data_IF_279006984635
#
_entry.id   IF_279006984635
#
_cell.length_a   1.000
_cell.length_b   1.000
_cell.length_c   1.000
_cell.angle_alpha   90.00
_cell.angle_beta   90.00
_cell.angle_gamma   90.00
#
_symmetry.space_group_name_H-M   'P 1'
#
loop_
_entity.id
_entity.type
_entity.pdbx_description
1 polymer ?
#
# COMPACT_ATOMS: atom_id res chain seq x y z
N UNK A 1 14.10 14.53 26.82
CA UNK A 1 14.16 16.36 27.27
C UNK A 1 14.23 17.11 25.82
N UNK A 2 13.54 17.73 25.35
CA UNK A 2 13.82 18.90 23.90
C UNK A 2 14.79 19.60 24.55
N UNK A 3 15.74 19.72 23.12
CA UNK A 3 16.55 20.96 23.34
C UNK A 3 16.02 22.36 23.50
N UNK A 4 16.97 22.87 23.73
CA UNK A 4 16.46 24.60 23.78
C UNK A 4 16.62 25.03 22.45
N UNK A 5 15.72 25.84 22.62
CA UNK A 5 15.67 26.78 21.55
C UNK A 5 17.02 27.78 21.15
N UNK A 6 17.41 27.30 19.95
CA UNK A 6 19.05 28.27 19.62
C UNK A 6 18.60 29.79 19.71
N UNK A 7 19.70 30.99 19.93
CA UNK A 7 19.61 32.71 20.00
C UNK A 7 19.59 33.19 18.65
N UNK A 8 20.36 32.35 17.74
CA UNK A 8 21.33 32.78 16.80
C UNK A 8 21.09 31.77 14.89
N UNK A 9 20.45 32.03 13.79
CA UNK A 9 20.58 31.19 12.94
C UNK A 9 22.25 30.62 12.88
N UNK A 10 22.15 28.99 12.94
CA UNK A 10 23.05 27.99 12.85
C UNK A 10 24.02 28.12 13.73
N UNK A 11 23.64 28.38 14.81
CA UNK A 11 23.87 28.45 16.33
C UNK A 11 24.21 26.50 17.07
N UNK A 12 23.20 26.01 16.07
CA UNK A 12 22.80 24.85 16.83
C UNK A 12 22.23 23.61 15.45
N UNK A 13 23.20 22.87 15.04
CA UNK A 13 22.77 21.76 13.98
C UNK A 13 22.42 20.75 14.49
N UNK A 14 21.47 20.11 14.88
CA UNK A 14 21.05 19.18 14.75
C UNK A 14 20.19 18.02 13.79
N UNK A 15 20.90 16.80 13.31
CA UNK A 15 20.02 15.93 12.19
C UNK A 15 19.64 15.22 13.26
N UNK A 16 18.56 14.84 13.21
CA UNK A 16 17.64 13.56 13.43
C UNK A 16 17.39 12.58 12.05
N UNK A 17 18.27 11.75 12.65
CA UNK A 17 18.07 10.49 11.96
C UNK A 17 16.80 9.54 12.02
N UNK A 18 16.67 8.59 11.36
CA UNK A 18 15.83 7.95 11.24
C UNK A 18 15.94 6.53 12.03
N UNK A 19 15.72 7.01 13.55
CA UNK A 19 15.80 5.56 14.77
C UNK A 19 15.09 4.62 14.21
N UNK A 20 15.29 3.29 14.12
CA UNK A 20 14.04 2.16 14.23
C UNK A 20 14.55 1.00 13.71
N UNK A 21 16.10 0.95 14.05
CA UNK A 21 16.95 -0.32 12.86
C UNK A 21 17.83 -0.87 13.80
N UNK A 22 17.85 -2.21 14.07
CA UNK A 22 18.58 -2.81 15.16
C UNK A 22 19.86 -2.20 15.46
N UNK A 23 19.57 -2.38 17.09
CA UNK A 23 21.19 -1.73 17.32
C UNK A 23 22.47 -2.82 17.33
N UNK A 24 23.71 -1.88 16.68
CA UNK A 24 24.51 -2.35 16.86
C UNK A 24 24.79 -2.63 18.29
N UNK A 25 26.24 -3.50 18.71
CA UNK A 25 26.75 -4.05 19.95
C UNK A 25 27.64 -2.98 21.06
N UNK A 26 27.32 -1.44 19.79
CA UNK A 26 27.96 -0.20 20.79
C UNK A 26 26.36 0.99 20.25
N UNK A 27 25.19 0.45 20.27
CA UNK A 27 24.19 0.90 20.55
C UNK A 27 23.82 1.74 19.64
N UNK A 28 24.34 1.89 18.32
CA UNK A 28 23.80 2.50 17.25
C UNK A 28 22.69 1.96 16.21
N UNK A 29 21.89 2.97 16.33
CA UNK A 29 20.42 2.65 15.12
C UNK A 29 20.26 3.48 13.64
N UNK A 30 21.49 3.95 13.33
CA UNK A 30 21.09 5.09 11.93
C UNK A 30 21.63 3.71 11.00
N UNK A 31 20.65 4.30 9.88
CA UNK A 31 20.75 3.50 8.23
C UNK A 31 22.35 3.76 7.86
N UNK A 32 23.28 4.38 8.08
CA UNK A 32 24.96 4.58 8.19
C UNK A 32 25.15 3.71 8.44
N UNK A 33 25.05 2.68 9.98
CA UNK A 33 25.51 2.07 10.24
C UNK A 33 24.81 0.51 9.66
N UNK A 34 24.28 0.64 8.89
CA UNK A 34 23.83 -0.69 7.83
C UNK A 34 24.73 -0.26 6.83
N UNK A 35 24.91 0.52 6.25
CA UNK A 35 25.51 0.99 4.76
C UNK A 35 27.19 0.81 4.33
N UNK A 36 27.30 1.14 5.97
CA UNK A 36 28.82 1.65 6.17
C UNK A 36 29.62 1.13 7.22
N UNK A 37 28.80 0.38 8.37
CA UNK A 37 29.39 -0.26 9.63
C UNK A 37 29.52 0.60 10.39
N UNK A 38 29.43 1.87 9.96
CA UNK A 38 29.63 2.95 11.42
C UNK A 38 29.11 4.18 11.10
N UNK A 39 28.67 5.25 12.13
CA UNK A 39 28.38 7.02 12.11
C UNK A 39 29.06 7.03 11.37
N UNK A 40 29.06 8.23 9.76
CA UNK A 40 30.40 8.92 9.56
C UNK A 40 30.57 9.90 10.60
N UNK A 41 31.51 10.66 10.06
CA UNK A 41 31.88 11.85 11.18
C UNK A 41 30.94 12.86 10.93
N UNK A 42 30.45 13.83 11.66
CA UNK A 42 29.41 14.56 11.11
C UNK A 42 30.83 16.23 10.72
N UNK A 43 30.50 17.37 10.28
CA UNK A 43 31.08 18.38 9.91
C UNK A 43 31.80 19.32 11.55
N UNK A 44 31.08 18.76 12.48
CA UNK A 44 31.16 19.15 13.71
C UNK A 44 32.14 18.35 14.79
N UNK A 45 32.03 17.01 14.11
CA UNK A 45 33.19 16.12 14.61
C UNK A 45 34.60 16.08 13.95
N UNK A 46 34.76 16.64 12.94
CA UNK A 46 35.50 16.82 12.14
C UNK A 46 36.85 18.25 13.26
N UNK A 47 36.14 19.16 14.18
CA UNK A 47 36.58 19.90 14.86
C UNK A 47 37.05 19.44 15.79
N UNK A 48 36.87 18.24 16.89
CA UNK A 48 37.77 17.51 18.06
C UNK A 48 38.93 16.57 17.46
N UNK A 49 39.53 17.56 17.35
CA UNK A 49 41.29 17.20 17.45
C UNK A 49 41.12 16.09 18.41
N UNK A 50 42.27 15.07 18.54
CA UNK A 50 42.27 14.21 19.40
C UNK A 50 41.34 13.22 19.97
N UNK A 51 40.67 12.43 18.51
CA UNK A 51 40.55 10.93 19.53
C UNK A 51 41.30 9.85 18.77
N UNK A 52 42.15 9.36 20.06
CA UNK A 52 42.97 8.01 19.81
C UNK A 52 42.50 7.59 18.45
N UNK A 53 43.25 6.90 17.48
CA UNK A 53 43.13 6.42 16.18
C UNK A 53 42.03 5.24 16.72
N UNK A 54 41.09 5.66 15.85
CA UNK A 54 39.53 4.12 15.63
C UNK A 54 40.57 3.41 15.19
N UNK A 55 40.28 2.05 15.55
CA UNK A 55 41.08 0.60 15.81
C UNK A 55 41.35 0.96 14.11
N UNK A 56 42.50 0.44 13.38
CA UNK A 56 42.42 -0.09 11.88
C UNK A 56 41.63 -1.59 11.89
N UNK A 57 40.34 -1.41 11.51
CA UNK A 57 39.04 -2.42 11.60
C UNK A 57 39.87 -3.19 10.49
N UNK A 58 40.34 -4.55 10.91
CA UNK A 58 40.59 -5.48 10.34
C UNK A 58 39.66 -5.62 8.66
N UNK A 59 39.91 -5.51 7.73
CA UNK A 59 39.04 -4.94 6.30
C UNK A 59 38.09 -6.94 6.54
N UNK A 60 38.82 -8.21 6.88
CA UNK A 60 38.25 -8.79 6.96
C UNK A 60 37.17 -9.05 8.07
N UNK A 61 37.42 -8.82 8.96
CA UNK A 61 36.81 -8.82 10.15
C UNK A 61 35.08 -7.71 10.35
N UNK A 62 35.82 -6.65 9.30
CA UNK A 62 34.66 -5.34 9.04
C UNK A 62 33.39 -5.90 7.93
N UNK A 63 33.99 -6.96 7.15
CA UNK A 63 32.87 -7.51 6.26
C UNK A 63 31.95 -8.58 6.62
N UNK A 64 32.88 -10.12 7.77
CA UNK A 64 32.47 -10.45 8.23
C UNK A 64 30.88 -9.67 9.34
N UNK A 65 31.50 -8.58 10.17
CA UNK A 65 30.01 -7.45 10.41
C UNK A 65 29.00 -7.30 9.52
N UNK A 66 29.58 -7.10 8.25
CA UNK A 66 28.66 -6.61 7.46
C UNK A 66 27.68 -7.03 7.15
N UNK A 67 28.00 -8.26 6.57
CA UNK A 67 27.33 -9.45 5.83
C UNK A 67 26.17 -9.72 7.41
N UNK A 68 26.86 -9.98 8.34
CA UNK A 68 25.93 -10.06 9.96
C UNK A 68 24.93 -9.09 9.86
N UNK A 69 25.23 -7.65 10.16
CA UNK A 69 24.48 -6.91 10.13
C UNK A 69 23.29 -6.69 8.91
N UNK A 70 23.48 -6.86 7.82
CA UNK A 70 22.83 -7.06 6.32
C UNK A 70 21.61 -8.12 6.44
N UNK A 71 21.93 -9.31 7.12
CA UNK A 71 21.23 -10.65 7.39
C UNK A 71 19.98 -9.97 8.68
N UNK A 72 20.82 -9.93 9.48
CA UNK A 72 19.85 -9.02 10.56
C UNK A 72 18.86 -8.04 10.39
N UNK A 73 19.04 -7.32 9.75
CA UNK A 73 18.34 -5.88 8.87
C UNK A 73 17.10 -6.81 8.20
N UNK A 74 18.19 -7.58 7.67
CA UNK A 74 16.59 -8.54 6.45
C UNK A 74 15.87 -8.65 6.80
N UNK A 75 16.03 -9.87 8.12
CA UNK A 75 15.36 -10.77 8.72
C UNK A 75 14.33 -9.83 9.46
N UNK A 76 14.49 -8.38 10.29
CA UNK A 76 14.14 -7.79 10.87
C UNK A 76 13.06 -6.65 10.06
N UNK A 77 13.25 -6.59 8.90
CA UNK A 77 12.39 -5.70 7.39
C UNK A 77 11.44 -6.78 7.44
N UNK A 78 11.71 -8.44 6.71
CA UNK A 78 10.71 -9.34 6.99
C UNK A 78 9.65 -9.47 8.05
N UNK A 79 10.13 -9.64 8.75
CA UNK A 79 9.01 -10.14 10.58
C UNK A 79 8.44 -8.66 10.56
N UNK A 80 9.12 -7.31 10.45
CA UNK A 80 8.22 -5.94 10.65
C UNK A 80 6.97 -5.84 9.49
N UNK A 81 7.37 -6.44 8.44
CA UNK A 81 6.52 -6.08 6.75
C UNK A 81 5.13 -7.25 7.15
N UNK A 82 5.72 -8.57 7.49
CA UNK A 82 4.68 -9.59 8.07
C UNK A 82 3.50 -9.44 9.13
N UNK A 83 4.18 -8.32 10.39
CA UNK A 83 3.33 -8.08 10.79
C UNK A 83 2.52 -6.85 10.53
N UNK A 84 2.92 -6.29 9.52
CA UNK A 84 2.22 -4.87 9.13
C UNK A 84 1.37 -5.77 8.05
N UNK A 85 1.58 -5.96 7.28
CA UNK A 85 0.40 -7.16 6.70
C UNK A 85 -0.29 -7.58 6.93
N UNK A 86 -0.27 -7.75 8.29
CA UNK A 86 -1.73 -8.69 9.04
C UNK A 86 -2.54 -7.51 9.61
N UNK A 87 -1.68 -6.55 9.82
CA UNK A 87 -2.69 -5.68 10.81
C UNK A 87 -3.44 -4.96 9.71
N UNK A 88 -2.35 -4.54 8.75
CA UNK A 88 -3.31 -3.81 7.44
C UNK A 88 -4.27 -4.27 6.21
N UNK A 89 -4.25 -5.89 6.33
CA UNK A 89 -4.77 -6.70 5.50
C UNK A 89 -6.67 -6.58 6.17
N UNK A 90 -6.45 -6.17 7.63
CA UNK A 90 -7.31 -6.58 8.40
C UNK A 90 -8.34 -5.38 8.14
N UNK A 91 -9.68 -6.23 7.33
CA UNK A 91 -10.99 -5.84 7.49
C UNK A 91 -10.84 -4.64 5.67
N UNK A 92 -9.63 -5.37 4.71
CA UNK A 92 -9.41 -5.27 3.24
C UNK A 92 -10.27 -6.43 2.57
N UNK A 93 -11.22 -6.04 2.09
CA UNK A 93 -11.33 -6.65 0.51
C UNK A 93 -10.76 -7.19 -0.57
N UNK A 94 -10.27 -8.32 -0.81
CA UNK A 94 -9.32 -8.38 -1.96
C UNK A 94 -10.25 -7.82 -3.37
N UNK A 95 -9.95 -7.48 -3.82
CA UNK A 95 -10.77 -7.37 -5.46
C UNK A 95 -9.95 -7.06 -6.85
N UNK A 96 -10.14 -7.71 -7.64
CA UNK A 96 -8.98 -8.10 -8.76
C UNK A 96 -10.19 -8.29 -10.02
N UNK A 97 -9.28 -7.68 -11.24
CA UNK A 97 -10.66 -7.79 -12.33
C UNK A 97 -9.10 -8.14 -13.20
N UNK A 98 -10.17 -8.46 -14.39
CA UNK A 98 -9.52 -9.08 -15.86
C UNK A 98 -10.06 -8.80 -16.91
N UNK A 99 -9.06 -8.85 -17.94
CA UNK A 99 -9.21 -8.23 -19.07
C UNK A 99 -10.82 -8.50 -19.64
N UNK A 100 -11.51 -7.42 -20.17
CA UNK A 100 -12.81 -7.99 -20.79
C UNK A 100 -13.94 -7.22 -19.70
N UNK A 101 -13.55 -7.75 -18.07
CA UNK A 101 -14.52 -6.87 -16.74
C UNK A 101 -14.64 -5.28 -17.28
N UNK A 102 -16.04 -5.34 -17.00
CA UNK A 102 -16.25 -3.51 -17.24
C UNK A 102 -16.57 -3.08 -15.39
N UNK A 103 -15.96 -1.89 -15.60
CA UNK A 103 -15.81 -1.15 -14.07
C UNK A 103 -16.23 0.55 -14.01
N UNK A 104 -16.78 0.53 -12.87
CA UNK A 104 -16.68 1.95 -12.78
C UNK A 104 -15.29 2.99 -11.99
N UNK A 105 -15.27 4.19 -12.77
CA UNK A 105 -14.33 4.78 -12.50
C UNK A 105 -14.42 5.83 -11.22
N UNK A 106 -13.65 5.65 -10.06
CA UNK A 106 -13.67 6.92 -9.47
C UNK A 106 -13.03 8.03 -9.96
N UNK A 107 -13.47 9.06 -9.72
CA UNK A 107 -13.15 11.12 -10.07
C UNK A 107 -12.38 11.51 -9.42
N UNK A 108 -11.20 11.13 -8.75
CA UNK A 108 -10.70 11.90 -7.84
C UNK A 108 -9.81 13.25 -8.33
N UNK A 109 -10.39 14.43 -7.52
CA UNK A 109 -10.43 15.78 -7.68
C UNK A 109 -8.70 16.15 -8.34
N UNK A 110 -8.16 15.57 -8.18
CA UNK A 110 -6.16 15.76 -8.28
C UNK A 110 -6.03 15.50 -9.86
N UNK A 111 -6.94 14.18 -10.26
CA UNK A 111 -6.71 13.89 -11.89
C UNK A 111 -8.01 13.97 -12.81
N UNK A 112 -9.00 14.50 -12.00
CA UNK A 112 -10.04 14.80 -13.07
C UNK A 112 -10.75 15.89 -12.40
N UNK A 113 -10.26 17.57 -12.26
CA UNK A 113 -10.25 19.02 -11.64
C UNK A 113 -11.44 19.28 -12.04
N UNK A 114 -11.63 19.02 -13.61
CA UNK A 114 -13.06 19.34 -14.92
C UNK A 114 -14.14 18.86 -14.60
N UNK A 115 -14.20 17.12 -14.48
CA UNK A 115 -15.23 16.90 -14.13
C UNK A 115 -15.52 16.05 -12.65
N UNK A 116 -14.83 16.40 -11.51
CA UNK A 116 -14.93 17.04 -10.31
C UNK A 116 -15.06 18.15 -9.27
N UNK A 117 -15.94 19.04 -10.07
CA UNK A 117 -15.60 20.98 -9.66
C UNK A 117 -16.39 20.96 -8.91
N UNK A 118 -17.45 20.14 -8.54
CA UNK A 118 -18.59 20.54 -6.99
C UNK A 118 -18.82 18.72 -6.67
N UNK A 119 -19.50 19.36 -4.98
CA UNK A 119 -19.79 18.50 -4.16
C UNK A 119 -20.92 17.87 -5.03
N UNK A 120 -21.57 18.14 -6.04
CA UNK A 120 -23.02 17.59 -6.03
C UNK A 120 -22.61 16.54 -7.51
N UNK A 121 -21.42 16.71 -7.97
CA UNK A 121 -20.92 16.04 -9.20
C UNK A 121 -20.81 14.71 -9.24
N UNK A 122 -21.44 13.75 -10.39
CA UNK A 122 -20.93 12.15 -9.86
C UNK A 122 -19.57 11.99 -9.70
N UNK A 123 -19.27 11.30 -8.99
CA UNK A 123 -18.01 10.85 -8.05
C UNK A 123 -17.45 9.86 -9.13
N UNK A 124 -17.97 8.67 -9.61
CA UNK A 124 -17.78 7.56 -10.90
C UNK A 124 -18.50 7.89 -12.43
N UNK A 125 -17.56 7.96 -13.04
CA UNK A 125 -17.79 7.68 -14.61
C UNK A 125 -17.65 6.32 -14.72
N UNK A 126 -18.59 5.66 -15.71
CA UNK A 126 -19.25 5.05 -16.69
C UNK A 126 -18.56 3.38 -16.66
N UNK A 127 -19.32 2.33 -17.10
CA UNK A 127 -18.62 0.76 -16.80
C UNK A 127 -17.56 1.47 -18.41
N UNK A 128 -16.15 1.21 -17.72
CA UNK A 128 -15.03 1.00 -18.73
C UNK A 128 -15.06 -0.03 -18.56
N UNK A 129 -13.92 -0.53 -20.40
CA UNK A 129 -13.92 -2.08 -19.94
C UNK A 129 -12.41 -1.97 -19.40
N UNK A 130 -12.23 -2.70 -18.56
CA UNK A 130 -10.65 -3.69 -18.38
C UNK A 130 -10.37 -4.13 -19.69
N UNK A 131 -8.72 -3.25 -20.23
CA UNK A 131 -8.38 -3.54 -21.35
C UNK A 131 -7.09 -4.90 -21.10
N UNK A 132 -5.79 -4.49 -20.00
CA UNK A 132 -5.15 -5.42 -19.83
C UNK A 132 -4.53 -4.94 -18.18
N UNK A 133 -4.79 -6.02 -17.64
CA UNK A 133 -3.87 -6.44 -16.01
C UNK A 133 -2.48 -6.07 -15.82
N UNK A 134 -2.14 -5.26 -15.34
CA UNK A 134 -0.48 -4.93 -15.27
C UNK A 134 -0.09 -5.80 -14.16
N UNK A 135 -1.00 -5.73 -12.89
CA UNK A 135 -0.79 -6.67 -11.67
C UNK A 135 -2.12 -6.46 -10.90
N UNK A 136 -2.08 -6.56 -9.62
CA UNK A 136 -3.63 -6.92 -9.36
C UNK A 136 -3.80 -5.46 -8.60
N UNK A 137 -3.22 -4.52 -8.48
CA UNK A 137 -3.27 -3.30 -8.32
C UNK A 137 -3.71 -2.22 -9.64
N UNK A 138 -3.15 -2.58 -10.81
CA UNK A 138 -3.10 -1.37 -11.65
C UNK A 138 -3.65 -2.11 -13.02
N UNK A 139 -4.09 -1.61 -13.54
CA UNK A 139 -5.02 -1.94 -15.09
C UNK A 139 -5.07 -0.94 -15.88
N UNK A 140 -5.45 -1.19 -16.61
CA UNK A 140 -5.56 0.05 -17.97
C UNK A 140 -7.09 -0.01 -18.65
N UNK A 141 -7.58 0.76 -18.83
CA UNK A 141 -8.81 0.86 -18.88
C UNK A 141 -8.75 1.52 -20.40
N UNK A 142 -10.22 1.58 -20.76
CA UNK A 142 -10.73 1.44 -22.56
C UNK A 142 -11.66 2.68 -22.29
N UNK A 143 -10.62 3.93 -21.88
CA UNK A 143 -11.03 5.62 -22.18
C UNK A 143 -11.05 6.13 -23.10
N UNK A 144 -12.30 6.91 -23.11
CA UNK A 144 -11.54 7.94 -24.22
C UNK A 144 -10.99 8.84 -24.17
N UNK A 145 -10.33 9.21 -25.48
CA UNK A 145 -9.15 10.47 -25.25
C UNK A 145 -9.35 12.06 -24.48
N UNK A 146 -11.18 12.13 -24.66
CA UNK A 146 -11.72 13.25 -23.47
C UNK A 146 -11.29 13.90 -22.57
N UNK A 147 -11.35 12.40 -21.43
CA UNK A 147 -10.91 12.74 -20.05
C UNK A 147 -9.28 13.08 -19.76
N UNK A 148 -8.51 13.12 -20.80
CA UNK A 148 -7.24 14.10 -21.09
C UNK A 148 -6.20 13.28 -19.61
N UNK A 149 -6.21 11.80 -19.40
CA UNK A 149 -5.58 11.09 -18.35
C UNK A 149 -5.34 10.26 -18.97
N UNK A 150 -4.08 9.55 -17.86
CA UNK A 150 -3.35 8.05 -18.79
C UNK A 150 -4.57 7.07 -18.23
N UNK A 151 -4.56 5.96 -18.90
CA UNK A 151 -5.88 5.09 -18.99
C UNK A 151 -5.21 3.62 -18.27
N UNK A 152 -3.85 4.19 -16.94
CA UNK A 152 -3.35 2.82 -16.21
C UNK A 152 -4.14 3.64 -15.15
N UNK A 153 -4.93 2.98 -13.89
CA UNK A 153 -5.66 2.99 -12.74
C UNK A 153 -5.18 2.09 -11.92
N UNK A 154 -5.33 2.34 -10.64
CA UNK A 154 -5.09 1.68 -9.73
C UNK A 154 -6.48 0.64 -9.10
N UNK A 155 -6.35 -0.41 -8.55
CA UNK A 155 -7.60 -0.72 -8.30
C UNK A 155 -8.67 -0.04 -7.02
N UNK A 156 -7.62 0.83 -6.56
CA UNK A 156 -8.21 1.54 -5.10
C UNK A 156 -9.15 2.24 -5.89
N UNK A 157 -9.45 2.88 -7.16
CA UNK A 157 -9.67 3.80 -8.29
C UNK A 157 -11.03 3.52 -8.85
N UNK A 158 -10.97 1.60 -9.26
CA UNK A 158 -12.14 0.75 -9.82
C UNK A 158 -12.94 -0.29 -9.15
N UNK A 159 -14.39 0.42 -9.71
CA UNK A 159 -15.59 -0.47 -8.47
C UNK A 159 -15.87 -1.69 -9.46
N UNK A 160 -16.10 -2.63 -9.38
CA UNK A 160 -17.12 -3.96 -10.39
C UNK A 160 -18.06 -3.66 -10.81
N UNK A 161 -18.24 -3.18 -11.86
CA UNK A 161 -19.97 -3.69 -12.37
C UNK A 161 -20.78 -4.80 -12.77
N UNK A 162 -21.92 -4.68 -12.62
CA UNK A 162 -22.86 -5.75 -12.40
C UNK A 162 -24.10 -5.88 -13.19
N UNK A 163 -23.80 -4.51 -14.20
CA UNK A 163 -25.01 -4.52 -15.15
C UNK A 163 -26.23 -4.28 -14.54
N UNK A 164 -27.48 -3.80 -15.76
CA UNK A 164 -28.49 -3.04 -15.40
C UNK A 164 -29.66 -3.61 -15.14
N UNK A 165 -29.82 -5.48 -15.42
CA UNK A 165 -30.60 -6.23 -15.45
C UNK A 165 -31.83 -6.71 -14.01
N UNK A 166 -31.15 -5.53 -12.51
CA UNK A 166 -31.78 -6.16 -11.50
C UNK A 166 -31.42 -3.87 -11.32
N UNK A 167 -32.67 -3.56 -11.80
CA UNK A 167 -33.22 -2.00 -10.88
C UNK A 167 -33.12 -2.51 -9.28
N UNK A 168 -32.06 -2.08 -8.31
CA UNK A 168 -32.05 -1.80 -7.38
C UNK A 168 -32.29 -0.04 -7.17
N UNK A 169 -33.26 0.30 -6.41
CA UNK A 169 -33.63 1.55 -6.52
C UNK A 169 -32.61 2.58 -5.99
N UNK A 170 -32.83 3.58 -6.96
CA UNK A 170 -31.67 5.01 -6.74
C UNK A 170 -30.16 4.71 -5.81
N UNK A 171 -29.13 4.91 -6.13
CA UNK A 171 -28.84 6.21 -5.25
C UNK A 171 -28.49 5.98 -3.81
N UNK A 172 -27.66 4.99 -3.35
CA UNK A 172 -26.82 5.21 -1.85
C UNK A 172 -25.66 4.98 -2.75
N UNK A 173 -24.93 6.05 -3.10
CA UNK A 173 -23.27 5.73 -2.87
C UNK A 173 -22.87 5.44 -1.36
N UNK A 174 -22.37 4.48 -1.28
CA UNK A 174 -22.05 4.16 0.17
C UNK A 174 -21.39 5.75 0.66
N UNK A 175 -21.70 5.96 1.49
CA UNK A 175 -21.07 7.26 2.34
C UNK A 175 -19.28 6.85 2.50
N UNK A 176 -18.74 6.89 1.54
CA UNK A 176 -17.32 6.90 1.63
C UNK A 176 -17.30 7.95 2.65
N UNK A 177 -16.74 7.36 3.85
CA UNK A 177 -16.36 8.20 5.05
C UNK A 177 -15.44 9.16 4.96
N UNK A 178 -15.64 10.45 5.27
CA UNK A 178 -15.22 11.72 5.15
C UNK A 178 -13.21 11.82 4.60
N UNK A 179 -13.12 12.39 3.92
CA UNK A 179 -12.12 13.15 3.51
C UNK A 179 -11.40 13.68 5.23
N UNK A 180 -11.25 12.74 5.96
CA UNK A 180 -10.49 12.69 7.35
C UNK A 180 -9.51 13.41 7.25
N UNK A 181 -9.46 14.62 7.12
CA UNK A 181 -7.80 15.17 7.93
C UNK A 181 -7.28 14.50 9.42
N UNK A 182 -6.71 13.95 9.26
CA UNK A 182 -5.52 13.33 10.10
C UNK A 182 -5.53 13.66 11.77
N UNK A 183 -6.83 13.87 12.21
CA UNK A 183 -6.22 13.26 14.08
C UNK A 183 -7.20 12.64 14.94
N UNK A 184 -7.19 11.25 15.07
CA UNK A 184 -8.12 9.63 15.84
C UNK A 184 -7.11 9.33 17.02
N UNK A 185 -7.37 9.64 18.06
CA UNK A 185 -7.18 9.25 19.13
C UNK A 185 -8.17 7.64 19.00
N UNK A 186 -7.98 6.55 19.54
CA UNK A 186 -9.18 5.69 19.65
C UNK A 186 -9.08 4.86 20.83
N UNK A 187 -9.90 5.08 21.66
CA UNK A 187 -10.15 4.16 22.64
C UNK A 187 -11.87 4.22 22.97
N UNK A 188 -12.25 3.18 22.56
CA UNK A 188 -13.96 2.03 23.06
C UNK A 188 -13.89 0.99 22.66
N UNK A 189 -13.94 0.04 22.86
CA UNK A 189 -14.57 -1.47 22.79
C UNK A 189 -15.88 -1.70 22.03
N UNK A 190 -15.93 -2.98 21.73
CA UNK A 190 -17.37 -3.95 21.60
C UNK A 190 -16.84 -4.85 20.79
N UNK A 191 -16.58 -6.01 21.14
CA UNK A 191 -17.31 -6.98 22.00
C UNK A 191 -17.54 -8.32 20.95
N UNK A 192 -17.55 -9.56 20.98
CA UNK A 192 -17.19 -10.48 19.85
C UNK A 192 -18.57 -10.98 20.11
N UNK A 193 -18.83 -12.24 18.64
CA UNK A 193 -19.11 -13.94 18.97
C UNK A 193 -18.26 -14.02 17.94
N UNK A 194 -18.33 -15.92 17.57
CA UNK A 194 -17.28 -16.45 16.52
C UNK A 194 -18.22 -16.91 16.04
N UNK A 195 -17.65 -18.23 14.81
CA UNK A 195 -17.33 -19.19 14.44
C UNK A 195 -17.96 -20.01 13.69
N UNK A 196 -17.32 -20.28 12.38
CA UNK A 196 -17.27 -21.23 11.42
C UNK A 196 -16.08 -21.45 10.49
N UNK A 197 -15.45 -22.68 10.75
CA UNK A 197 -14.85 -23.06 9.82
C UNK A 197 -15.31 -24.05 8.44
N UNK A 198 -14.95 -23.37 6.89
CA UNK A 198 -14.66 -24.56 6.30
C UNK A 198 -13.64 -24.69 4.51
N UNK A 199 -12.79 -25.44 4.75
CA UNK A 199 -11.92 -24.98 3.64
C UNK A 199 -12.21 -25.74 2.29
N UNK A 200 -11.84 -24.80 1.40
CA UNK A 200 -11.54 -25.07 -0.16
C UNK A 200 -11.18 -24.14 -1.15
N UNK A 201 -10.58 -24.31 -2.40
CA UNK A 201 -9.71 -23.72 -2.70
C UNK A 201 -9.97 -22.26 -3.43
N UNK A 202 -8.66 -21.54 -3.42
CA UNK A 202 -9.05 -19.73 -3.92
C UNK A 202 -9.44 -19.67 -5.02
N UNK A 203 -10.86 -19.17 -4.87
CA UNK A 203 -11.44 -18.18 -5.80
C UNK A 203 -11.30 -17.15 -5.35
N UNK A 204 -10.76 -15.46 -5.31
CA UNK A 204 -11.27 -14.41 -5.02
C UNK A 204 -12.79 -13.81 -5.55
N UNK A 205 -13.07 -12.74 -5.22
CA UNK A 205 -14.46 -12.13 -5.60
C UNK A 205 -14.64 -12.07 -7.09
N UNK A 206 -15.22 -12.76 -7.17
CA UNK A 206 -15.41 -13.21 -9.30
C UNK A 206 -16.44 -11.83 -9.57
N UNK A 207 -16.54 -11.08 -10.41
CA UNK A 207 -17.15 -10.38 -11.07
C UNK A 207 -18.85 -11.15 -11.61
N UNK A 208 -20.02 -11.10 -11.22
CA UNK A 208 -21.30 -11.75 -11.17
C UNK A 208 -21.73 -11.81 -12.96
N UNK A 209 -21.15 -11.06 -13.66
CA UNK A 209 -21.01 -11.63 -15.25
C UNK A 209 -20.05 -12.67 -15.26
N UNK A 210 -18.78 -12.78 -15.30
CA UNK A 210 -18.15 -13.72 -15.25
C UNK A 210 -18.86 -15.28 -14.71
N UNK A 211 -19.16 -14.91 -13.29
CA UNK A 211 -19.96 -15.94 -12.94
C UNK A 211 -21.15 -16.70 -13.72
N UNK A 212 -21.80 -15.32 -14.39
CA UNK A 212 -22.81 -16.39 -15.30
C UNK A 212 -22.44 -16.37 -16.68
N UNK A 213 -21.11 -16.56 -16.81
CA UNK A 213 -21.05 -16.87 -18.16
C UNK A 213 -19.83 -18.38 -18.19
N UNK A 214 -19.44 -18.40 -16.36
CA UNK A 214 -19.42 -19.41 -16.09
C UNK A 214 -20.29 -20.75 -16.25
N UNK A 215 -21.14 -20.14 -15.19
CA UNK A 215 -22.52 -21.16 -15.05
C UNK A 215 -23.06 -21.46 -16.81
N UNK A 216 -23.28 -20.75 -17.54
CA UNK A 216 -23.53 -21.00 -18.90
C UNK A 216 -22.96 -22.00 -19.44
N UNK A 217 -21.19 -21.49 -19.06
CA UNK A 217 -20.44 -22.89 -19.93
C UNK A 217 -20.82 -24.27 -19.28
N UNK A 218 -21.00 -23.78 -18.02
CA UNK A 218 -21.29 -25.28 -17.06
C UNK A 218 -22.48 -25.72 -17.41
N UNK A 219 -23.43 -25.24 -17.76
CA UNK A 219 -24.73 -25.75 -18.23
C UNK A 219 -24.77 -26.19 -19.38
N UNK A 220 -23.64 -25.59 -20.76
CA UNK A 220 -23.49 -26.09 -21.94
C UNK A 220 -22.51 -27.41 -21.92
N UNK A 221 -21.75 -27.36 -21.06
CA UNK A 221 -21.04 -29.20 -20.51
C UNK A 221 -21.73 -30.27 -20.04
N UNK A 222 -23.03 -29.67 -19.69
CA UNK A 222 -23.77 -31.09 -19.20
C UNK A 222 -25.16 -31.41 -19.81
N UNK A 223 -25.30 -30.76 -21.12
CA UNK A 223 -26.43 -31.08 -22.30
C UNK A 223 -24.71 -32.08 -23.94
N UNK A 224 -24.61 -33.29 -23.21
CA UNK A 224 -24.25 -33.71 -24.04
C UNK A 224 -24.98 -34.49 -24.92
N UNK A 225 -24.96 -34.84 -26.23
CA UNK A 225 -25.92 -35.72 -26.94
C UNK A 225 -26.84 -36.56 -25.64
N UNK A 226 -28.29 -36.27 -25.71
CA UNK A 226 -28.91 -38.17 -25.64
C UNK A 226 -28.91 -38.94 -26.80
N UNK A 227 -28.45 -40.18 -26.60
CA UNK A 227 -28.33 -41.41 -27.51
C UNK A 227 -29.38 -41.92 -26.95
#
# INVERSE_FOLDING_TARGET
>A
MPLPTPTFPWLDISMDFVLGLPRTKKGRDSIFVIVYGYIPRAPIDLFALDAADAPHIDAAAHIDHMITLHEQTQRNIAATNAKYQVAGSKGRKHVTFEPGDMVWLHLRKDRFPTLRRSKLMPRAAGPFKVLTKINDNAYILDLPAEFGVSTSFNVADLKPYVGEDEELPSRTTSISKGEDDEDINYNTKAHLHPEAQASSPTLGPITRARARELNYIMLLKNEGPEE
#
